data_IF_525173513786
#
_entry.id   IF_525173513786
#
_cell.length_a   1.000
_cell.length_b   1.000
_cell.length_c   1.000
_cell.angle_alpha   90.00
_cell.angle_beta   90.00
_cell.angle_gamma   90.00
#
_symmetry.space_group_name_H-M   'P 1'
#
loop_
_entity.id
_entity.type
_entity.pdbx_description
1 polymer ?
#
# COMPACT_ATOMS: atom_id res chain seq x y z
N UNK A 1 -2.93 8.99 0.46
CA UNK A 1 -2.17 7.81 1.31
C UNK A 1 -1.08 8.04 1.05
N UNK A 2 -0.25 7.84 1.79
CA UNK A 2 1.54 8.14 2.01
C UNK A 2 1.79 7.32 2.24
N UNK A 3 3.32 6.72 1.46
CA UNK A 3 4.05 5.55 1.37
C UNK A 3 5.61 6.25 1.96
N UNK A 4 6.18 5.28 2.84
CA UNK A 4 7.77 5.36 3.40
C UNK A 4 8.71 4.69 2.16
N UNK A 5 9.22 5.05 1.75
CA UNK A 5 10.67 4.29 1.12
C UNK A 5 11.54 4.10 2.10
N UNK A 6 12.72 3.42 1.55
CA UNK A 6 13.94 3.25 2.74
C UNK A 6 14.82 2.35 1.86
N UNK A 7 16.23 3.00 1.39
CA UNK A 7 17.37 2.15 0.40
C UNK A 7 17.45 1.39 1.42
N UNK A 8 18.02 -0.08 1.04
CA UNK A 8 18.67 -1.07 1.54
C UNK A 8 19.70 -1.57 0.81
N UNK A 9 20.80 -2.65 1.24
CA UNK A 9 22.13 -3.27 0.44
C UNK A 9 20.95 -4.16 -0.97
N UNK A 10 20.08 -4.28 -0.80
CA UNK A 10 19.51 -5.08 -1.78
C UNK A 10 18.36 -3.92 -2.24
N UNK A 11 18.76 -3.04 -2.39
CA UNK A 11 17.85 -2.11 -3.28
C UNK A 11 16.49 -1.28 -2.45
N UNK A 12 15.18 -0.97 -2.62
CA UNK A 12 14.75 -0.49 -2.10
C UNK A 12 13.36 -0.89 -1.45
N UNK A 13 13.14 -0.89 -0.18
CA UNK A 13 12.16 -1.59 0.56
C UNK A 13 10.73 -0.09 0.61
N UNK A 14 9.78 -0.36 0.70
CA UNK A 14 8.22 0.61 0.41
C UNK A 14 7.43 -0.06 1.67
N UNK A 15 6.49 0.70 2.20
CA UNK A 15 5.96 0.33 2.90
C UNK A 15 4.76 1.60 3.23
N UNK A 16 2.93 1.39 3.19
CA UNK A 16 2.49 2.25 3.66
C UNK A 16 1.93 1.99 4.96
N UNK A 17 2.38 3.39 6.19
CA UNK A 17 2.44 3.24 7.33
C UNK A 17 0.68 3.34 7.44
N UNK A 18 -0.68 3.58 6.94
CA UNK A 18 -1.99 3.65 6.95
C UNK A 18 -1.90 2.33 7.00
N UNK A 19 -1.34 1.00 5.93
CA UNK A 19 -2.08 -0.27 5.80
C UNK A 19 -0.78 -1.21 6.06
N UNK A 20 -1.16 -1.22 8.04
CA UNK A 20 -0.07 -2.78 8.07
C UNK A 20 -0.03 -3.81 7.52
N UNK A 21 1.34 -4.03 7.01
CA UNK A 21 1.33 -5.74 6.87
C UNK A 21 1.11 -5.04 5.19
N UNK A 22 0.94 -4.19 4.01
CA UNK A 22 1.59 -3.91 3.05
C UNK A 22 3.10 -3.26 2.60
N UNK A 23 3.61 -3.89 2.20
CA UNK A 23 5.15 -4.14 1.94
C UNK A 23 5.50 -4.02 0.73
N UNK A 24 6.00 -3.54 -0.16
CA UNK A 24 6.97 -4.30 -1.26
C UNK A 24 8.43 -3.79 -1.58
N UNK A 25 9.43 -4.22 -2.23
CA UNK A 25 10.51 -4.01 -2.60
C UNK A 25 11.20 -4.24 -4.15
N UNK A 26 12.26 -3.41 -4.64
CA UNK A 26 12.74 -3.50 -5.79
C UNK A 26 13.94 -2.73 -5.84
N UNK A 27 14.55 -3.12 -7.18
CA UNK A 27 16.26 -2.93 -7.18
C UNK A 27 16.32 -1.57 -7.72
N UNK A 28 14.78 -0.70 -8.26
CA UNK A 28 15.12 0.39 -8.26
C UNK A 28 14.06 1.30 -7.27
N UNK A 29 14.26 2.73 -6.81
CA UNK A 29 12.77 3.23 -5.98
C UNK A 29 11.24 2.77 -6.85
N UNK A 30 11.54 3.45 -8.28
CA UNK A 30 10.63 2.99 -9.32
C UNK A 30 9.59 1.80 -9.08
N UNK A 31 10.53 0.37 -9.54
CA UNK A 31 10.40 -0.49 -9.23
C UNK A 31 9.59 -0.69 -7.78
N UNK A 32 10.11 -0.50 -6.46
CA UNK A 32 9.46 -0.65 -5.40
C UNK A 32 7.79 -0.14 -5.44
N UNK A 33 8.02 1.17 -5.71
CA UNK A 33 6.86 1.74 -5.45
C UNK A 33 5.79 1.27 -6.93
N UNK A 34 6.16 0.74 -7.79
CA UNK A 34 5.06 0.60 -8.80
C UNK A 34 4.53 -0.95 -8.28
N UNK A 35 5.30 -1.60 -7.24
CA UNK A 35 4.94 -3.34 -6.87
C UNK A 35 3.94 -2.98 -5.49
N UNK A 36 4.70 -1.60 -4.74
CA UNK A 36 3.75 -1.23 -3.48
C UNK A 36 2.00 -1.08 -4.15
N UNK A 37 2.18 -0.53 -5.34
CA UNK A 37 0.41 0.08 -5.64
C UNK A 37 -0.44 -1.09 -6.06
N UNK A 38 0.12 -2.56 -6.56
CA UNK A 38 -0.23 -3.23 -6.81
C UNK A 38 -0.94 -4.14 -5.46
N UNK A 39 0.24 -4.47 -4.26
CA UNK A 39 0.06 -4.81 -2.86
C UNK A 39 -1.21 -3.73 -2.00
N UNK A 40 -1.38 -2.74 -2.34
CA UNK A 40 -2.45 -1.86 -1.85
C UNK A 40 -3.65 -2.37 -2.36
N UNK A 41 -3.61 -2.42 -4.00
CA UNK A 41 -5.07 -2.80 -4.85
C UNK A 41 -5.49 -3.77 -4.30
N UNK A 42 -4.79 -4.76 -3.94
CA UNK A 42 -4.74 -6.27 -3.65
C UNK A 42 -5.22 -6.25 -2.35
N UNK A 43 -5.21 -5.56 -1.47
CA UNK A 43 -5.97 -5.49 -0.23
C UNK A 43 -6.81 -4.66 0.12
N UNK A 44 -6.87 -3.98 -0.97
CA UNK A 44 -8.79 -3.25 -1.19
C UNK A 44 -9.38 -3.75 -1.85
N UNK A 45 -8.93 -4.58 -2.95
CA UNK A 45 -10.54 -5.30 -3.41
C UNK A 45 -10.65 -6.34 -2.34
N UNK A 46 -9.63 -7.14 -1.41
CA UNK A 46 -9.72 -8.11 -0.42
C UNK A 46 -10.84 -7.65 0.73
N UNK A 47 -10.29 -5.94 1.00
CA UNK A 47 -11.75 -5.43 2.15
C UNK A 47 -13.16 -5.21 1.20
N UNK A 48 -13.06 -4.63 -0.01
CA UNK A 48 -14.70 -4.61 -0.82
C UNK A 48 -15.21 -6.06 -1.05
N UNK A 49 -15.01 -7.55 -0.71
CA UNK A 49 -15.23 -8.60 -0.59
C UNK A 49 -15.47 -8.65 0.32
N UNK A 50 -15.17 -8.64 1.72
CA UNK A 50 -15.54 -8.74 3.05
C UNK A 50 -16.54 -8.14 3.29
N UNK A 51 -16.35 -7.01 2.96
CA UNK A 51 -17.85 -5.99 2.64
C UNK A 51 -18.68 -5.77 1.75
N UNK A 52 -19.21 -6.27 0.96
CA UNK A 52 -20.00 -6.18 -0.14
C UNK A 52 -21.19 -5.45 -0.22
N UNK A 53 -21.65 -5.26 0.79
CA UNK A 53 -22.84 -4.12 1.00
C UNK A 53 -22.22 -3.30 1.91
N UNK A 54 -21.02 -2.77 2.28
CA UNK A 54 -21.19 -1.93 3.19
C UNK A 54 -21.49 -0.77 2.45
N UNK A 55 -22.25 0.38 3.03
CA UNK A 55 -22.03 2.42 2.83
C UNK A 55 -21.32 2.54 3.43
N UNK A 56 -20.06 2.87 2.64
CA UNK A 56 -18.98 3.34 3.17
C UNK A 56 -19.10 5.28 2.59
N UNK A 57 -18.33 6.01 3.24
CA UNK A 57 -18.29 7.54 3.06
C UNK A 57 -16.68 7.97 3.79
N UNK A 58 -16.06 8.50 2.55
CA UNK A 58 -14.89 9.17 3.11
C UNK A 58 -15.03 10.58 3.98
N UNK A 59 -14.32 10.72 4.68
CA UNK A 59 -14.49 11.69 5.85
C UNK A 59 -12.76 12.52 6.28
N UNK A 60 -12.60 13.67 6.10
CA UNK A 60 -11.36 14.26 6.86
C UNK A 60 -11.29 14.33 7.90
N UNK A 61 -10.25 13.71 9.06
CA UNK A 61 -9.95 14.00 9.98
C UNK A 61 -9.20 14.67 10.62
N UNK A 62 -9.33 15.98 10.95
CA UNK A 62 -8.30 17.01 11.47
C UNK A 62 -7.54 16.63 12.74
#
# INVERSE_FOLDING_TARGET
>A
MQSKVKKTDEGYAVWCPSLPGCWSQGDTEEEALENIKDAIQVYLDTVDEMIPDAEARYVEVA
#
